data_IF_797521066150
#
_entry.id   IF_797521066150
#
_cell.length_a   1.000
_cell.length_b   1.000
_cell.length_c   1.000
_cell.angle_alpha   90.00
_cell.angle_beta   90.00
_cell.angle_gamma   90.00
#
_symmetry.space_group_name_H-M   'P 1'
#
loop_
_entity.id
_entity.type
_entity.pdbx_description
1 polymer ?
#
# COMPACT_ATOMS: atom_id res chain seq x y z
N UNK A 1 -6.90 17.38 -8.67
CA UNK A 1 -6.37 16.10 -8.35
C UNK A 1 -5.73 15.39 -7.27
N UNK A 2 -4.47 15.85 -6.36
CA UNK A 2 -3.85 15.75 -5.47
C UNK A 2 -5.17 15.45 -3.91
N UNK A 3 -5.75 16.58 -4.05
CA UNK A 3 -6.82 16.68 -2.49
C UNK A 3 -8.01 15.49 -3.08
N UNK A 4 -8.03 14.85 -4.08
CA UNK A 4 -9.44 13.73 -4.50
C UNK A 4 -8.33 12.29 -4.29
N UNK A 5 -6.40 12.72 -4.03
CA UNK A 5 -6.08 11.37 -4.01
C UNK A 5 -5.99 11.15 -2.48
N UNK A 6 -5.51 12.35 -1.74
CA UNK A 6 -5.45 12.30 -1.06
C UNK A 6 -6.76 11.68 0.55
N UNK A 7 -7.95 12.22 -0.25
CA UNK A 7 -9.36 11.66 0.23
C UNK A 7 -9.62 10.27 0.29
N UNK A 8 -9.09 9.74 -0.92
CA UNK A 8 -9.06 8.57 -1.31
C UNK A 8 -8.38 7.48 -0.71
N UNK A 9 -6.89 8.06 0.00
CA UNK A 9 -5.99 7.30 0.57
C UNK A 9 -6.12 7.27 2.12
N UNK A 10 -7.10 8.12 2.06
CA UNK A 10 -7.00 8.27 4.16
C UNK A 10 -8.69 7.89 4.58
N UNK A 11 -9.60 7.73 3.72
CA UNK A 11 -10.76 7.82 3.48
C UNK A 11 -11.14 5.84 2.87
N UNK A 12 -9.85 5.17 2.61
CA UNK A 12 -9.79 4.58 2.12
C UNK A 12 -10.20 3.14 3.24
N UNK A 13 -9.66 2.93 4.33
CA UNK A 13 -10.28 2.00 5.72
C UNK A 13 -11.56 2.33 5.66
N UNK A 14 -12.16 3.13 5.40
CA UNK A 14 -14.08 3.32 5.61
C UNK A 14 -14.51 2.91 4.43
N UNK A 15 -14.25 3.11 3.33
CA UNK A 15 -14.35 2.57 1.86
C UNK A 15 -14.51 0.89 1.46
N UNK A 16 -13.43 0.31 2.28
CA UNK A 16 -12.89 -0.88 2.47
C UNK A 16 -14.30 -1.71 3.05
N UNK A 17 -14.30 -0.92 4.15
CA UNK A 17 -15.18 -1.63 5.34
C UNK A 17 -16.72 -1.51 4.98
N UNK A 18 -16.89 -0.70 4.49
CA UNK A 18 -18.43 -0.49 3.52
C UNK A 18 -18.87 -1.45 2.49
N UNK A 19 -17.48 -1.16 1.42
CA UNK A 19 -18.06 -2.39 0.53
C UNK A 19 -17.45 -4.21 1.06
N UNK A 20 -16.59 -4.43 1.97
CA UNK A 20 -17.26 -5.70 2.90
C UNK A 20 -17.95 -5.84 3.66
N UNK A 21 -18.65 -4.75 3.90
CA UNK A 21 -20.29 -5.06 4.72
C UNK A 21 -20.83 -5.08 3.56
N UNK A 22 -21.01 -4.91 2.37
CA UNK A 22 -21.54 -4.56 1.37
C UNK A 22 -22.18 -5.76 0.25
N UNK A 23 -20.53 -6.48 0.44
CA UNK A 23 -20.77 -7.86 -0.38
C UNK A 23 -20.93 -9.18 0.79
N UNK A 24 -21.12 -8.90 1.89
CA UNK A 24 -21.33 -9.78 3.41
C UNK A 24 -22.79 -9.92 3.04
N UNK A 25 -23.21 -8.95 2.59
CA UNK A 25 -24.94 -8.78 3.10
C UNK A 25 -25.07 -9.46 1.40
N UNK A 26 -25.04 -8.95 0.24
CA UNK A 26 -24.45 -9.23 -1.05
C UNK A 26 -24.85 -11.27 -1.00
N UNK A 27 -23.47 -11.40 -0.27
CA UNK A 27 -23.31 -12.92 -0.27
C UNK A 27 -24.39 -13.99 0.10
N UNK A 28 -24.94 -13.30 1.64
CA UNK A 28 -26.04 -13.62 2.45
C UNK A 28 -27.00 -13.49 2.03
N UNK A 29 -27.92 -13.19 0.83
CA UNK A 29 -29.04 -12.97 0.14
C UNK A 29 -28.63 -13.81 -0.90
N UNK A 30 -27.43 -14.25 -1.90
CA UNK A 30 -27.87 -14.48 -3.46
C UNK A 30 -27.06 -16.09 -3.21
N UNK A 31 -26.63 -16.34 -2.29
CA UNK A 31 -25.90 -18.00 -2.25
C UNK A 31 -24.86 -18.14 -2.99
N UNK A 32 -23.90 -16.94 -3.42
CA UNK A 32 -23.10 -17.05 -4.55
C UNK A 32 -21.97 -18.02 -4.06
N UNK A 33 -21.45 -19.05 -4.96
CA UNK A 33 -20.64 -19.77 -4.52
C UNK A 33 -19.49 -18.75 -4.11
N UNK A 34 -18.52 -19.46 -3.29
CA UNK A 34 -17.15 -18.63 -2.51
C UNK A 34 -15.70 -18.86 -3.92
N UNK A 35 -16.16 -20.16 -4.68
CA UNK A 35 -15.07 -19.95 -5.79
C UNK A 35 -15.30 -19.13 -6.70
N UNK A 36 -16.67 -18.14 -6.99
CA UNK A 36 -16.25 -16.91 -7.80
C UNK A 36 -15.58 -15.63 -7.24
N UNK A 37 -15.84 -15.63 -6.18
CA UNK A 37 -15.35 -14.77 -5.16
C UNK A 37 -13.58 -14.53 -5.34
N UNK A 38 -13.57 -15.84 -4.89
CA UNK A 38 -11.74 -16.26 -4.96
C UNK A 38 -11.21 -16.23 -6.46
N UNK A 39 -11.73 -16.61 -7.12
CA UNK A 39 -11.31 -16.60 -8.74
C UNK A 39 -10.94 -15.02 -9.34
N UNK A 40 -12.31 -14.23 -8.62
CA UNK A 40 -12.66 -13.05 -9.35
C UNK A 40 -11.13 -12.12 -8.28
N UNK A 41 -11.18 -12.97 -7.06
CA UNK A 41 -9.96 -11.98 -6.16
C UNK A 41 -8.19 -12.54 -6.40
N UNK A 42 -8.07 -13.42 -7.19
CA UNK A 42 -6.85 -13.68 -7.96
C UNK A 42 -6.73 -13.24 -8.97
N UNK A 43 -7.96 -13.60 -10.05
CA UNK A 43 -7.46 -12.81 -11.45
C UNK A 43 -7.48 -11.42 -11.05
N UNK A 44 -7.98 -10.32 -10.23
CA UNK A 44 -7.69 -8.83 -10.22
C UNK A 44 -6.73 -8.65 -9.48
N UNK A 45 -6.17 -9.60 -8.38
CA UNK A 45 -4.66 -9.41 -8.08
C UNK A 45 -3.74 -9.72 -8.92
N UNK A 46 -3.52 -10.57 -9.52
CA UNK A 46 -2.36 -10.97 -10.98
C UNK A 46 -2.43 -9.40 -11.79
N UNK A 47 -3.71 -8.89 -12.24
CA UNK A 47 -3.84 -8.00 -13.25
C UNK A 47 -2.88 -6.49 -12.54
N UNK A 48 -3.84 -6.12 -11.30
CA UNK A 48 -3.33 -4.82 -10.34
C UNK A 48 -2.12 -5.23 -9.37
N UNK A 49 -2.08 -6.34 -9.25
CA UNK A 49 -0.99 -6.64 -8.70
C UNK A 49 -0.82 -6.00 -7.34
N UNK A 50 0.22 -5.20 -6.83
CA UNK A 50 0.43 -4.75 -5.31
C UNK A 50 -0.78 -3.51 -5.03
N UNK A 51 -1.05 -2.79 -5.98
CA UNK A 51 -2.34 -1.97 -5.60
C UNK A 51 -3.29 -2.57 -5.19
N UNK A 52 -3.85 -3.97 -5.86
CA UNK A 52 -5.08 -4.53 -4.95
C UNK A 52 -4.84 -5.19 -3.90
N UNK A 53 -3.63 -5.48 -3.30
CA UNK A 53 -3.49 -6.10 -1.70
C UNK A 53 -3.47 -4.74 -0.83
N UNK A 54 -3.57 -3.50 -1.53
CA UNK A 54 -4.09 -2.57 -0.44
C UNK A 54 -4.87 -1.91 -0.50
N UNK A 55 -5.60 -2.06 -1.86
CA UNK A 55 -7.06 -1.29 -2.01
C UNK A 55 -8.15 -2.02 -2.12
N UNK A 56 -7.84 -3.36 -2.35
CA UNK A 56 -9.10 -4.52 -2.15
C UNK A 56 -8.98 -5.51 -1.24
N UNK A 57 -7.86 -5.84 -0.86
CA UNK A 57 -7.84 -7.14 0.27
C UNK A 57 -8.13 -6.49 1.52
N UNK A 58 -9.09 -7.74 2.40
CA UNK A 58 -9.65 -7.19 3.47
C UNK A 58 -8.55 -7.56 4.76
N UNK A 59 -7.54 -8.51 4.35
CA UNK A 59 -6.66 -8.92 5.30
C UNK A 59 -5.23 -7.66 5.38
N UNK A 60 -5.15 -7.26 4.33
CA UNK A 60 -4.25 -5.77 4.61
C UNK A 60 -5.59 -4.57 5.50
N UNK A 61 -6.64 -4.50 5.68
CA UNK A 61 -7.18 -3.46 6.51
C UNK A 61 -6.90 -4.02 7.78
N UNK A 62 -6.93 -5.04 8.13
CA UNK A 62 -6.87 -6.01 9.73
C UNK A 62 -5.58 -5.55 10.22
N UNK A 63 -4.73 -5.59 9.53
CA UNK A 63 -3.91 -5.57 9.93
C UNK A 63 -2.74 -3.93 9.66
N UNK A 64 -3.24 -2.82 9.04
CA UNK A 64 -3.38 -1.53 9.31
C UNK A 64 -4.41 -0.77 10.69
N UNK A 65 -5.55 -1.14 10.80
CA UNK A 65 -5.91 -1.33 12.11
C UNK A 65 -5.28 -1.65 13.23
N UNK A 66 -4.84 -2.91 13.23
CA UNK A 66 -4.20 -3.47 14.26
C UNK A 66 -2.74 -2.72 14.35
N UNK A 67 -1.81 -2.19 13.61
CA UNK A 67 -0.70 -1.43 13.24
C UNK A 67 -1.53 0.15 14.45
N UNK A 68 -2.55 0.59 13.80
CA UNK A 68 -3.20 1.76 14.23
C UNK A 68 -3.40 2.26 15.89
N UNK A 69 -4.12 0.92 16.85
CA UNK A 69 -4.22 0.58 17.44
C UNK A 69 -3.34 0.23 18.79
N UNK A 70 -2.09 -0.67 18.01
CA UNK A 70 -1.24 -1.17 18.60
C UNK A 70 0.27 -0.03 19.10
N UNK A 71 0.28 1.02 19.11
CA UNK A 71 1.51 2.31 19.79
C UNK A 71 2.39 1.71 18.54
N UNK A 72 3.55 2.79 18.95
CA UNK A 72 4.52 3.25 18.54
C UNK A 72 5.90 2.21 18.89
N UNK A 73 5.48 0.83 19.07
CA UNK A 73 6.76 -0.38 19.56
C UNK A 73 6.82 -1.25 18.09
N UNK A 74 7.96 -1.05 18.16
CA UNK A 74 8.16 -1.41 17.04
C UNK A 74 8.37 -3.12 16.65
N UNK A 75 8.08 -3.49 17.36
CA UNK A 75 7.58 -5.32 17.55
C UNK A 75 6.33 -5.54 16.71
N UNK A 76 5.24 -4.70 16.47
CA UNK A 76 4.03 -4.80 15.97
C UNK A 76 4.41 -4.50 14.12
N UNK A 77 5.07 -3.54 14.27
CA UNK A 77 6.44 -3.11 12.67
C UNK A 77 6.46 -4.50 11.83
N UNK A 78 7.40 -4.74 12.86
CA UNK A 78 8.10 -6.16 12.30
C UNK A 78 6.97 -6.73 12.25
N UNK A 79 5.71 -7.56 12.80
CA UNK A 79 4.68 -8.50 12.35
C UNK A 79 4.18 -8.13 11.14
N UNK A 80 4.31 -7.24 10.57
CA UNK A 80 3.55 -6.46 9.41
C UNK A 80 4.30 -7.33 7.89
N UNK A 81 5.89 -7.33 8.14
CA UNK A 81 6.48 -7.48 7.21
C UNK A 81 6.64 -9.17 7.37
N UNK A 82 6.05 -10.16 8.34
CA UNK A 82 6.01 -11.45 8.06
C UNK A 82 5.06 -11.89 7.23
N UNK A 83 3.79 -10.80 7.60
CA UNK A 83 2.42 -11.74 6.85
C UNK A 83 2.58 -11.22 5.48
N UNK A 84 3.07 -10.25 4.82
CA UNK A 84 3.44 -9.84 3.67
C UNK A 84 3.98 -11.08 3.00
N UNK A 85 5.55 -11.43 3.77
CA UNK A 85 5.93 -12.44 3.40
C UNK A 85 5.29 -13.54 3.33
N UNK A 86 4.71 -13.98 3.79
CA UNK A 86 3.81 -15.56 3.92
C UNK A 86 2.83 -15.07 2.94
N UNK A 87 2.35 -14.57 2.18
CA UNK A 87 1.38 -14.34 1.12
C UNK A 87 1.37 -14.70 -0.74
N UNK A 88 1.32 -15.51 -0.45
CA UNK A 88 1.32 -16.21 -1.95
C UNK A 88 1.32 -14.96 -3.20
N UNK A 89 -0.21 -14.05 -2.87
CA UNK A 89 -0.01 -13.49 -4.04
C UNK A 89 0.55 -12.25 -4.24
N UNK A 90 1.49 -12.26 -2.61
CA UNK A 90 2.61 -10.80 -2.43
C UNK A 90 3.66 -11.27 -3.20
N UNK A 91 4.21 -12.92 -2.62
CA UNK A 91 5.25 -12.80 -3.91
C UNK A 91 5.23 -12.74 -4.92
N UNK A 92 4.49 -13.24 -6.03
CA UNK A 92 3.62 -13.59 -7.35
C UNK A 92 4.14 -11.88 -8.20
N UNK A 93 2.97 -10.86 -7.03
CA UNK A 93 3.02 -9.68 -6.80
C UNK A 93 4.52 -8.67 -7.10
N UNK A 94 5.43 -9.59 -5.94
CA UNK A 94 6.74 -8.74 -5.71
C UNK A 94 7.67 -8.84 -6.87
N UNK A 95 7.37 -10.29 -7.85
CA UNK A 95 7.67 -10.58 -8.94
C UNK A 95 7.39 -9.67 -10.03
N UNK A 96 6.20 -9.41 -10.20
CA UNK A 96 5.69 -8.75 -11.19
C UNK A 96 6.15 -7.04 -10.87
N UNK A 97 6.57 -6.68 -9.88
CA UNK A 97 7.03 -5.28 -9.50
C UNK A 97 7.94 -4.47 -10.46
N UNK A 98 8.83 -5.61 -11.00
CA UNK A 98 9.74 -5.26 -11.73
C UNK A 98 9.49 -4.57 -13.08
N UNK A 99 7.65 -5.12 -13.22
CA UNK A 99 6.98 -5.25 -14.74
C UNK A 99 5.66 -3.73 -14.54
N UNK A 100 5.76 -3.36 -12.90
CA UNK A 100 4.81 -2.61 -12.36
C UNK A 100 4.57 -1.39 -12.88
N UNK A 101 3.22 -0.91 -13.45
CA UNK A 101 3.59 0.36 -14.18
C UNK A 101 3.37 1.42 -13.39
N UNK A 102 3.07 0.98 -11.97
CA UNK A 102 2.97 2.10 -11.01
C UNK A 102 4.50 2.58 -10.05
N UNK A 103 5.08 3.15 -10.53
CA UNK A 103 6.20 3.57 -10.21
C UNK A 103 5.79 5.25 -9.47
N UNK A 104 6.45 5.02 -8.44
CA UNK A 104 6.61 6.50 -7.56
C UNK A 104 7.79 6.92 -7.93
N UNK A 105 7.55 8.30 -8.59
CA UNK A 105 9.00 9.23 -8.79
C UNK A 105 9.19 10.35 -8.26
N UNK A 106 10.09 11.09 -7.33
CA UNK A 106 10.89 11.91 -7.12
C UNK A 106 10.65 13.29 -8.33
N UNK A 107 10.38 14.24 -8.09
CA UNK A 107 10.77 15.21 -8.78
C UNK A 107 12.01 16.36 -8.44
N UNK A 108 13.34 15.82 -8.45
CA UNK A 108 14.18 16.88 -7.63
C UNK A 108 14.26 18.19 -7.42
N UNK A 109 13.50 19.07 -8.98
CA UNK A 109 14.03 20.54 -9.25
C UNK A 109 12.46 21.03 -8.06
N UNK A 110 11.75 20.24 -7.70
CA UNK A 110 10.52 20.92 -6.80
C UNK A 110 10.54 20.25 -5.79
N UNK A 111 11.73 19.39 -4.98
CA UNK A 111 11.73 18.91 -3.84
C UNK A 111 13.02 20.07 -2.87
N UNK A 112 12.17 20.04 -1.57
CA UNK A 112 12.88 20.87 -0.59
C UNK A 112 13.83 20.26 0.66
N UNK A 113 13.74 18.61 -0.11
CA UNK A 113 14.38 17.58 0.85
C UNK A 113 14.43 17.98 2.77
N UNK A 114 12.42 18.12 2.63
CA UNK A 114 12.08 18.28 3.71
C UNK A 114 12.08 17.02 5.01
N UNK A 115 12.19 15.92 3.92
CA UNK A 115 12.04 14.68 4.85
C UNK A 115 10.26 13.85 5.44
N UNK A 116 9.70 14.99 5.31
CA UNK A 116 8.20 14.30 5.61
C UNK A 116 7.51 12.92 4.91
N UNK A 117 8.26 12.86 3.24
CA UNK A 117 7.69 11.91 3.29
C UNK A 117 8.36 10.39 3.84
N UNK A 118 9.47 10.46 4.27
CA UNK A 118 10.28 9.22 4.94
C UNK A 118 9.68 8.85 5.61
N UNK A 119 9.31 10.13 6.76
CA UNK A 119 8.42 10.12 7.96
C UNK A 119 7.14 9.49 7.79
N UNK A 120 6.79 9.24 6.71
CA UNK A 120 5.42 8.56 6.71
C UNK A 120 5.17 7.11 5.82
N UNK A 121 6.35 6.78 5.55
CA UNK A 121 7.42 5.67 4.98
C UNK A 121 7.52 4.65 6.15
N UNK A 122 6.09 3.53 5.66
CA UNK A 122 6.66 2.56 7.17
C UNK A 122 8.00 2.21 6.43
N UNK A 123 8.22 1.56 4.89
CA UNK A 123 9.82 0.96 4.92
C UNK A 123 10.66 1.44 5.38
N UNK A 124 10.88 2.84 5.08
CA UNK A 124 12.00 3.77 5.68
C UNK A 124 12.14 4.17 7.32
N UNK A 125 10.64 3.96 8.00
CA UNK A 125 10.64 3.61 9.35
C UNK A 125 11.35 2.22 9.91
N UNK A 126 11.49 1.30 8.96
CA UNK A 126 12.01 0.22 9.39
C UNK A 126 13.35 -0.14 9.02
N UNK A 127 13.81 0.46 7.57
CA UNK A 127 15.10 0.35 7.05
C UNK A 127 15.79 1.55 7.10
N UNK A 128 15.98 2.45 7.75
CA UNK A 128 16.30 3.76 7.47
C UNK A 128 17.61 4.16 7.14
N UNK A 129 18.85 3.45 7.35
CA UNK A 129 20.23 3.21 6.62
C UNK A 129 20.18 2.80 5.38
N UNK A 130 18.94 2.25 4.32
CA UNK A 130 18.84 1.40 3.55
C UNK A 130 17.95 2.43 2.36
N UNK A 131 16.99 2.77 2.62
CA UNK A 131 15.99 3.05 1.92
C UNK A 131 15.34 5.06 2.43
N UNK A 132 15.00 5.84 1.19
CA UNK A 132 15.04 7.20 1.66
C UNK A 132 13.75 7.64 -0.15
N UNK A 133 13.29 8.36 0.17
CA UNK A 133 12.60 9.25 -1.18
C UNK A 133 12.96 10.37 -1.45
N UNK A 134 13.77 11.03 -0.99
CA UNK A 134 14.70 12.30 -0.90
C UNK A 134 15.88 12.05 -0.78
N UNK A 135 16.89 11.76 -0.31
CA UNK A 135 18.38 12.04 -0.09
C UNK A 135 18.92 10.94 -1.24
N UNK A 136 19.64 11.80 -2.28
CA UNK A 136 20.11 10.82 -3.03
C UNK A 136 21.60 9.61 -2.73
N UNK A 137 21.71 8.92 -3.56
CA UNK A 137 21.52 7.59 -3.46
C UNK A 137 21.46 6.21 -2.58
N UNK A 138 20.56 6.60 -2.46
CA UNK A 138 19.71 5.95 -1.03
C UNK A 138 18.94 4.66 -2.19
N UNK A 139 18.25 3.80 -2.07
CA UNK A 139 17.19 2.58 -3.09
C UNK A 139 15.74 3.44 -1.96
N UNK A 140 15.21 3.61 -3.63
CA UNK A 140 13.78 4.83 -2.95
C UNK A 140 12.62 3.13 -2.49
N UNK A 141 11.96 3.13 -1.46
CA UNK A 141 11.06 2.51 -1.07
C UNK A 141 10.24 1.88 -2.06
N UNK A 142 10.20 2.49 -3.26
CA UNK A 142 8.89 2.03 -3.95
C UNK A 142 9.28 0.67 -4.98
N UNK A 143 10.92 0.99 -4.86
CA UNK A 143 11.07 -0.61 -5.46
C UNK A 143 11.70 -1.98 -4.35
N UNK A 144 11.46 -1.25 -3.52
CA UNK A 144 11.69 -2.97 -2.60
C UNK A 144 10.31 -3.66 -2.53
N UNK A 145 10.70 -4.93 -2.31
CA UNK A 145 9.24 -6.17 -2.70
C UNK A 145 8.73 -5.49 -1.41
N UNK A 146 8.91 -5.17 -0.27
CA UNK A 146 7.92 -4.86 0.46
C UNK A 146 7.07 -3.58 0.50
N UNK A 147 7.17 -2.71 -0.64
CA UNK A 147 6.74 -1.56 -0.83
C UNK A 147 5.21 -1.68 -1.34
N UNK A 148 3.88 -1.43 -0.46
CA UNK A 148 2.19 -1.81 -0.29
C UNK A 148 2.23 -1.07 -1.80
N UNK A 149 2.31 0.05 -1.95
CA UNK A 149 2.21 1.12 -2.78
C UNK A 149 0.93 2.04 -2.27
N UNK A 150 1.01 1.66 -0.95
CA UNK A 150 0.35 2.63 -0.12
C UNK A 150 -0.12 4.69 -0.48
N UNK A 151 0.43 4.88 -1.39
CA UNK A 151 0.74 6.17 -1.32
C UNK A 151 0.73 7.40 -0.45
N UNK A 152 1.07 6.79 0.95
CA UNK A 152 0.96 7.84 1.84
C UNK A 152 2.36 8.66 1.66
N UNK A 153 3.46 8.11 1.18
CA UNK A 153 4.52 9.51 0.90
C UNK A 153 4.19 10.66 -0.05
N UNK A 154 3.16 10.00 -1.09
CA UNK A 154 3.08 11.10 -2.70
C UNK A 154 1.67 12.06 -1.70
N UNK A 155 1.18 11.39 -0.88
CA UNK A 155 0.06 12.42 -0.65
C UNK A 155 0.38 13.28 0.84
N UNK A 156 1.24 12.90 1.33
CA UNK A 156 1.96 13.64 2.80
C UNK A 156 2.97 14.54 2.25
N UNK A 157 3.42 14.50 0.54
CA UNK A 157 4.84 15.81 0.86
C UNK A 157 4.01 16.77 0.51
N UNK A 158 4.21 18.24 1.01
CA UNK A 158 3.89 19.45 1.09
C UNK A 158 3.71 20.00 -0.35
N UNK A 159 5.16 20.12 -1.57
CA UNK A 159 5.12 20.46 -2.30
C UNK A 159 5.02 19.88 -3.76
N UNK A 160 3.98 18.58 -3.40
CA UNK A 160 3.78 17.98 -4.68
C UNK A 160 5.31 17.19 -5.60
N UNK A 161 6.16 17.01 -5.47
CA UNK A 161 7.19 16.49 -5.90
C UNK A 161 7.76 14.88 -5.78
N UNK A 162 6.72 14.01 -4.94
CA UNK A 162 6.18 13.01 -5.26
C UNK A 162 4.97 12.82 -6.12
N UNK A 163 5.42 11.96 -7.56
CA UNK A 163 3.73 11.54 -8.27
C UNK A 163 4.23 10.21 -8.29
N UNK A 164 2.56 9.54 -8.73
CA UNK A 164 2.59 7.97 -9.32
C UNK A 164 2.35 8.12 -10.22
N UNK A 165 3.21 7.12 -11.32
CA UNK A 165 2.52 7.01 -12.93
C UNK A 165 2.06 5.55 -12.96
N UNK A 166 0.47 6.11 -13.63
CA UNK A 166 -0.54 5.23 -13.94
C UNK A 166 0.17 4.77 -14.80
#
# INVERSE_FOLDING_TARGET
MRKVLKVLVDSRMIMLSVLGVLLYLAISQYHISLLYILAAGVLLGVVFGKVFCRWVCPMGLIMEIMMSLGGDDGKIKQMYQYHKIGCPIAWISGFLNKYSIFRIKLNEDTCKNCGICDKKCYIVAMEPAKFSLYKPKMIAPGDSYTCSKCLKCVVACPNGSLTYKV
#
